data_IF_923342491204
#
_entry.id   IF_923342491204
#
_cell.length_a   1.000
_cell.length_b   1.000
_cell.length_c   1.000
_cell.angle_alpha   90.00
_cell.angle_beta   90.00
_cell.angle_gamma   90.00
#
_symmetry.space_group_name_H-M   'P 1'
#
loop_
_entity.id
_entity.type
_entity.pdbx_description
1 polymer ?
#
# COMPACT_ATOMS: atom_id res chain seq x y z
N UNK A 1 28.65 -12.23 -13.45
CA UNK A 1 27.89 -12.22 -12.46
C UNK A 1 26.58 -12.46 -12.23
N UNK A 2 25.98 -13.42 -12.45
CA UNK A 2 24.51 -13.80 -12.42
C UNK A 2 23.48 -13.33 -11.03
N UNK A 3 22.90 -12.44 -11.35
CA UNK A 3 21.86 -12.04 -9.98
C UNK A 3 20.92 -13.14 -9.65
N UNK A 4 21.02 -13.85 -8.71
CA UNK A 4 20.06 -14.50 -8.19
C UNK A 4 19.33 -13.39 -7.33
N UNK A 5 18.25 -13.01 -8.41
CA UNK A 5 16.68 -12.31 -8.02
C UNK A 5 16.02 -13.28 -7.34
N UNK A 6 16.16 -13.27 -5.60
CA UNK A 6 15.48 -14.03 -4.95
C UNK A 6 13.85 -13.47 -5.28
N UNK A 7 13.17 -14.96 -4.93
CA UNK A 7 11.61 -14.61 -6.01
C UNK A 7 11.14 -13.75 -4.30
N UNK A 8 10.45 -12.43 -5.04
CA UNK A 8 9.88 -11.42 -4.25
C UNK A 8 8.44 -12.28 -4.12
N UNK A 9 8.07 -13.00 -2.81
CA UNK A 9 6.92 -13.62 -2.97
C UNK A 9 6.02 -12.30 -2.27
N UNK A 10 5.12 -11.95 -3.80
CA UNK A 10 4.03 -11.16 -3.56
C UNK A 10 2.58 -11.65 -3.63
N UNK A 11 2.22 -12.44 -2.98
CA UNK A 11 0.83 -12.65 -2.69
C UNK A 11 -0.34 -12.02 -2.46
N UNK A 12 -1.41 -11.75 -2.83
CA UNK A 12 -2.35 -11.20 -1.98
C UNK A 12 -4.06 -12.10 -2.36
N UNK A 13 -4.38 -13.03 -1.19
CA UNK A 13 -5.54 -13.41 -1.13
C UNK A 13 -6.79 -12.22 -0.86
N UNK A 14 -7.68 -12.52 -2.07
CA UNK A 14 -9.12 -11.41 -1.72
C UNK A 14 -9.98 -12.49 -0.76
N UNK A 15 -11.14 -11.93 -0.39
CA UNK A 15 -12.33 -12.50 0.24
C UNK A 15 -13.10 -11.24 -0.32
N UNK A 16 -15.00 -11.96 -0.34
CA UNK A 16 -15.67 -11.12 -0.31
C UNK A 16 -16.06 -10.35 -1.93
N UNK A 17 -15.08 -10.75 -2.92
CA UNK A 17 -15.61 -10.26 -4.01
C UNK A 17 -16.65 -11.66 -5.02
N UNK A 18 -17.86 -11.12 -4.78
CA UNK A 18 -18.95 -11.83 -5.52
C UNK A 18 -19.41 -11.45 -7.24
N UNK A 19 -20.24 -12.29 -7.47
CA UNK A 19 -20.54 -12.53 -9.02
C UNK A 19 -21.85 -11.36 -8.82
N UNK A 20 -22.33 -10.96 -7.83
CA UNK A 20 -23.40 -9.92 -7.86
C UNK A 20 -22.45 -8.47 -7.06
N UNK A 21 -21.21 -8.39 -6.72
CA UNK A 21 -20.69 -7.26 -6.62
C UNK A 21 -20.06 -7.66 -5.15
N UNK A 22 -19.76 -6.69 -3.87
CA UNK A 22 -19.10 -7.16 -2.67
C UNK A 22 -20.09 -7.57 -1.63
N UNK A 23 -19.76 -8.47 -1.02
CA UNK A 23 -19.95 -8.89 0.35
C UNK A 23 -19.87 -7.72 1.26
N UNK A 24 -20.80 -7.98 2.22
CA UNK A 24 -20.79 -7.07 3.42
C UNK A 24 -19.47 -6.31 4.03
N UNK A 25 -18.63 -7.26 4.11
CA UNK A 25 -17.34 -7.46 4.29
C UNK A 25 -16.30 -8.05 3.11
N UNK A 26 -15.13 -7.23 2.97
CA UNK A 26 -14.18 -7.44 1.82
C UNK A 26 -12.83 -7.39 2.76
N UNK A 27 -12.07 -8.54 2.70
CA UNK A 27 -10.48 -8.82 3.24
C UNK A 27 -9.48 -8.71 1.85
N UNK A 28 -8.15 -8.38 1.90
CA UNK A 28 -7.44 -8.31 1.79
C UNK A 28 -6.19 -8.71 2.59
N UNK A 29 -5.59 -10.03 2.11
CA UNK A 29 -4.35 -10.56 2.49
C UNK A 29 -3.06 -10.18 2.37
N UNK A 30 -2.21 -9.52 1.92
CA UNK A 30 -0.81 -9.63 1.67
C UNK A 30 0.12 -10.43 2.44
N UNK A 31 0.98 -11.11 1.75
CA UNK A 31 1.35 -12.25 2.29
C UNK A 31 3.12 -11.59 1.94
N UNK A 32 4.28 -11.47 2.22
CA UNK A 32 5.68 -10.27 2.17
C UNK A 32 6.48 -11.07 2.57
N UNK A 33 7.47 -11.05 1.96
CA UNK A 33 8.86 -11.42 2.92
C UNK A 33 9.41 -10.36 3.21
N UNK A 34 10.01 -10.68 4.16
CA UNK A 34 11.00 -9.39 5.23
C UNK A 34 11.75 -8.69 3.89
N UNK A 35 12.03 -7.63 4.37
CA UNK A 35 12.20 -6.21 3.74
C UNK A 35 11.64 -5.56 2.86
N UNK A 36 10.02 -6.53 2.79
CA UNK A 36 8.95 -6.00 1.51
C UNK A 36 7.66 -5.30 1.95
N UNK A 37 7.99 -4.44 3.20
CA UNK A 37 6.84 -4.40 4.08
C UNK A 37 6.51 -2.32 4.10
N UNK A 38 6.36 -2.10 2.73
CA UNK A 38 6.23 -0.86 2.49
C UNK A 38 5.03 -0.52 3.26
N UNK A 39 3.73 -0.88 3.26
CA UNK A 39 2.44 -0.69 4.20
C UNK A 39 2.71 -0.30 5.39
N UNK A 40 3.63 -1.03 5.94
CA UNK A 40 3.83 -0.89 7.76
C UNK A 40 4.34 0.66 7.65
N UNK A 41 5.62 0.77 7.19
CA UNK A 41 6.39 2.46 6.77
C UNK A 41 4.92 3.35 6.55
N UNK A 42 4.49 3.40 5.37
CA UNK A 42 3.48 4.01 4.95
C UNK A 42 2.41 4.39 6.11
N UNK A 43 1.64 3.51 6.94
CA UNK A 43 0.86 3.34 7.67
C UNK A 43 1.28 4.62 8.85
N UNK A 44 2.31 3.79 9.44
CA UNK A 44 2.71 4.31 10.93
C UNK A 44 3.62 6.18 10.27
N UNK A 45 3.85 6.35 9.14
CA UNK A 45 4.09 7.89 8.53
C UNK A 45 3.02 8.64 8.67
N UNK A 46 1.63 8.30 8.10
CA UNK A 46 0.31 9.07 8.32
C UNK A 46 -0.55 8.62 9.35
N UNK A 47 0.53 8.14 10.81
CA UNK A 47 -0.43 8.61 12.18
C UNK A 47 0.29 9.82 12.53
N UNK A 48 1.70 9.71 12.24
CA UNK A 48 2.31 10.59 12.72
C UNK A 48 2.48 12.17 11.53
N UNK A 49 2.13 11.98 10.60
CA UNK A 49 1.82 13.24 10.02
C UNK A 49 0.50 13.45 9.42
N UNK A 50 -0.12 13.93 10.39
CA UNK A 50 -1.94 14.51 9.74
C UNK A 50 -1.55 15.57 8.87
N UNK A 51 -0.73 15.98 8.29
CA UNK A 51 -1.13 16.90 7.32
C UNK A 51 -0.81 16.09 5.75
N UNK A 52 -0.42 15.06 5.61
CA UNK A 52 0.09 13.68 4.38
C UNK A 52 -1.14 13.15 4.46
N UNK A 53 -1.51 12.26 5.79
CA UNK A 53 -2.78 11.64 6.07
C UNK A 53 -3.95 12.38 4.92
N UNK A 54 -3.77 13.95 5.26
CA UNK A 54 -4.94 14.52 5.26
C UNK A 54 -5.08 14.78 3.38
N UNK A 55 -3.66 15.02 2.81
CA UNK A 55 -3.41 15.05 1.38
C UNK A 55 -3.50 13.75 0.81
N UNK A 56 -3.61 12.66 1.52
CA UNK A 56 -3.79 11.43 0.81
C UNK A 56 -5.22 11.24 0.99
N UNK A 57 -6.04 11.58 1.66
CA UNK A 57 -8.03 11.84 1.91
C UNK A 57 -7.94 12.29 0.63
N UNK A 58 -7.69 13.85 0.63
CA UNK A 58 -8.09 14.91 -0.78
C UNK A 58 -7.92 13.36 -1.70
N UNK A 59 -6.17 13.62 -2.14
CA UNK A 59 -6.37 12.65 -3.23
C UNK A 59 -7.13 11.76 -3.62
N UNK A 60 -7.49 10.68 -2.72
CA UNK A 60 -8.84 9.44 -2.70
C UNK A 60 -9.81 9.80 -3.15
N UNK A 61 -10.53 10.93 -2.38
CA UNK A 61 -11.97 11.93 -3.06
C UNK A 61 -11.28 12.70 -4.47
N UNK A 62 -10.90 13.16 -4.59
CA UNK A 62 -10.62 13.17 -6.25
C UNK A 62 -10.75 12.49 -7.29
N UNK A 63 -9.84 10.98 -7.08
CA UNK A 63 -9.79 10.12 -7.84
C UNK A 63 -11.03 9.28 -7.77
N UNK A 64 -11.98 9.21 -6.83
CA UNK A 64 -13.51 8.16 -6.83
C UNK A 64 -13.90 8.54 -8.21
N UNK A 65 -14.63 9.52 -8.62
CA UNK A 65 -14.93 10.63 -9.60
C UNK A 65 -14.55 10.00 -11.17
N UNK A 66 -12.79 9.98 -11.17
CA UNK A 66 -12.34 9.83 -12.41
C UNK A 66 -12.40 8.73 -12.70
N UNK A 67 -12.49 7.70 -11.64
CA UNK A 67 -12.18 6.13 -11.90
C UNK A 67 -13.26 5.24 -11.35
N UNK A 68 -14.49 5.69 -11.63
CA UNK A 68 -15.43 4.93 -11.29
C UNK A 68 -15.74 3.71 -11.59
N UNK A 69 -15.42 3.39 -13.00
CA UNK A 69 -15.36 1.73 -12.99
C UNK A 69 -13.69 1.28 -13.47
N UNK A 70 -13.03 1.93 -13.34
CA UNK A 70 -11.97 1.69 -13.27
C UNK A 70 -10.71 1.30 -12.09
N UNK A 71 -11.05 0.37 -11.32
CA UNK A 71 -10.32 0.02 -10.24
C UNK A 71 -8.44 0.04 -10.29
N UNK A 72 -7.99 -0.36 -11.58
CA UNK A 72 -6.46 -0.49 -11.23
C UNK A 72 -6.30 0.97 -11.97
N UNK A 73 -6.51 1.84 -12.61
CA UNK A 73 -6.10 3.41 -12.53
C UNK A 73 -6.47 3.90 -11.32
N UNK A 74 -7.53 3.65 -10.23
CA UNK A 74 -7.59 4.17 -9.12
C UNK A 74 -6.03 3.56 -8.46
N UNK A 75 -5.62 2.70 -8.44
CA UNK A 75 -5.05 2.43 -7.76
C UNK A 75 -3.55 3.45 -8.20
N UNK A 76 -3.19 2.74 -9.50
CA UNK A 76 -2.03 3.59 -10.26
C UNK A 76 -1.62 4.89 -9.99
N UNK A 77 -3.11 6.21 -9.47
CA UNK A 77 -2.96 7.22 -9.48
C UNK A 77 -2.81 7.80 -8.15
N UNK A 78 -2.87 6.81 -7.18
CA UNK A 78 -2.01 6.98 -5.89
C UNK A 78 -0.68 6.37 -5.51
N UNK A 79 -0.01 5.80 -6.61
CA UNK A 79 1.14 4.88 -6.02
C UNK A 79 2.28 5.97 -6.19
N UNK A 80 2.63 7.09 -6.68
CA UNK A 80 3.25 8.27 -6.90
C UNK A 80 3.20 8.77 -5.04
N UNK A 81 2.13 9.22 -4.33
CA UNK A 81 2.23 9.68 -3.27
C UNK A 81 2.90 8.57 -2.37
N UNK A 82 1.65 7.15 -2.13
CA UNK A 82 2.15 6.19 -0.96
C UNK A 82 3.92 5.99 -1.36
N UNK A 83 4.76 6.10 -2.41
CA UNK A 83 5.67 5.58 -2.74
C UNK A 83 6.59 6.65 -1.62
N UNK A 84 6.22 7.85 -2.43
CA UNK A 84 7.26 9.35 -1.94
C UNK A 84 7.48 9.04 -0.43
N UNK A 85 6.13 9.20 -0.03
CA UNK A 85 5.85 8.84 1.58
C UNK A 85 6.25 7.55 1.99
N UNK A 86 6.63 6.50 1.94
CA UNK A 86 6.99 4.94 2.27
C UNK A 86 8.68 5.62 2.33
N UNK A 87 9.39 6.17 1.19
CA UNK A 87 10.44 6.59 1.21
C UNK A 87 11.37 6.97 2.22
N UNK A 88 10.26 8.18 2.47
CA UNK A 88 10.65 9.32 3.47
C UNK A 88 10.53 8.41 4.96
N UNK A 89 9.18 7.78 5.23
CA UNK A 89 8.90 6.54 6.30
C UNK A 89 10.55 5.89 6.87
N UNK A 90 10.87 5.28 5.26
CA UNK A 90 12.41 4.17 5.92
C UNK A 90 13.48 5.19 6.06
N UNK A 91 13.52 6.12 5.58
CA UNK A 91 14.85 7.42 5.58
C UNK A 91 14.38 7.63 7.26
N UNK A 92 13.33 8.27 7.76
CA UNK A 92 13.30 8.39 9.20
C UNK A 92 12.97 7.07 10.22
N UNK A 93 12.91 6.01 9.63
CA UNK A 93 12.23 4.92 10.88
C UNK A 93 13.82 4.06 10.68
N UNK A 94 14.09 3.91 9.46
CA UNK A 94 15.40 2.78 9.40
C UNK A 94 14.45 1.83 9.57
N UNK A 95 15.22 1.28 10.06
CA UNK A 95 15.41 -1.13 9.88
C UNK A 95 14.03 -1.06 11.06
N UNK A 96 12.85 -0.18 11.19
CA UNK A 96 11.79 -0.27 12.41
C UNK A 96 11.89 -1.60 12.86
N UNK A 97 11.24 -2.06 11.28
CA UNK A 97 10.22 -3.36 11.31
C UNK A 97 11.37 -4.31 10.89
N UNK A 98 12.45 -4.47 11.41
CA UNK A 98 13.21 -5.69 11.09
C UNK A 98 13.38 -6.83 12.45
N UNK A 99 12.54 -8.06 11.63
CA UNK A 99 12.97 -8.81 12.89
C UNK A 99 13.52 -9.40 13.68
N UNK A 100 14.72 -9.55 13.12
CA UNK A 100 16.40 -10.06 13.62
C UNK A 100 16.78 -8.61 14.32
N UNK A 101 15.98 -7.51 14.85
CA UNK A 101 16.80 -6.51 15.74
C UNK A 101 15.69 -7.62 17.28
#
# INVERSE_FOLDING_TARGET
>A
MSSQKNPYVKMAFNKGYTKEGFAEKVYHLHVRYYDNWNELYFRDYLIEHGEVANEYGKLKLSLIEKYEHDRDGYTDAKSDLILKYTEKAKEEYGDKYNPRK
#
